data_IF_111276672238
#
_entry.id   IF_111276672238
#
_cell.length_a   1.000
_cell.length_b   1.000
_cell.length_c   1.000
_cell.angle_alpha   90.00
_cell.angle_beta   90.00
_cell.angle_gamma   90.00
#
_symmetry.space_group_name_H-M   'P 1'
#
loop_
_entity.id
_entity.type
_entity.pdbx_description
1 polymer ?
#
# COMPACT_ATOMS: atom_id res chain seq x y z
N UNK A 1 -20.24 -14.91 -80.82
CA UNK A 1 -21.10 -14.36 -79.47
C UNK A 1 -20.06 -15.17 -78.75
N UNK A 2 -19.64 -16.19 -79.01
CA UNK A 2 -18.90 -16.65 -77.61
C UNK A 2 -17.45 -16.57 -76.82
N UNK A 3 -16.64 -15.57 -78.14
CA UNK A 3 -15.30 -14.91 -77.31
C UNK A 3 -15.00 -14.01 -76.08
N UNK A 4 -16.06 -13.21 -76.37
CA UNK A 4 -16.57 -12.36 -75.34
C UNK A 4 -17.05 -12.63 -73.96
N UNK A 5 -17.41 -13.66 -74.01
CA UNK A 5 -18.34 -13.94 -72.66
C UNK A 5 -16.94 -14.70 -71.61
N UNK A 6 -16.26 -15.65 -72.22
CA UNK A 6 -15.13 -16.52 -71.63
C UNK A 6 -14.11 -15.46 -71.00
N UNK A 7 -13.67 -14.05 -71.47
CA UNK A 7 -12.58 -12.73 -71.25
C UNK A 7 -13.28 -12.14 -69.86
N UNK A 8 -15.18 -11.95 -70.25
CA UNK A 8 -16.11 -11.18 -69.29
C UNK A 8 -16.07 -12.37 -67.49
N UNK A 9 -15.71 -13.36 -68.09
CA UNK A 9 -16.45 -14.20 -67.18
C UNK A 9 -14.90 -14.34 -66.41
N UNK A 10 -13.84 -14.47 -67.14
CA UNK A 10 -12.53 -14.41 -66.28
C UNK A 10 -12.25 -13.22 -65.25
N UNK A 11 -12.70 -12.16 -66.40
CA UNK A 11 -12.42 -10.36 -65.44
C UNK A 11 -12.95 -10.21 -64.64
N UNK A 12 -14.23 -11.20 -64.32
CA UNK A 12 -15.29 -11.14 -63.12
C UNK A 12 -14.55 -12.10 -61.81
N UNK A 13 -14.13 -13.16 -62.29
CA UNK A 13 -13.42 -14.15 -61.76
C UNK A 13 -12.45 -13.66 -60.50
N UNK A 14 -11.22 -12.46 -61.45
CA UNK A 14 -10.18 -12.14 -61.23
C UNK A 14 -10.90 -10.76 -59.73
N UNK A 15 -11.90 -10.30 -60.63
CA UNK A 15 -12.68 -9.35 -59.79
C UNK A 15 -13.25 -9.68 -58.26
N UNK A 16 -13.70 -11.09 -58.23
CA UNK A 16 -13.94 -11.64 -57.03
C UNK A 16 -12.37 -12.31 -56.15
N UNK A 17 -12.09 -12.42 -56.81
CA UNK A 17 -10.63 -13.40 -56.32
C UNK A 17 -10.00 -11.83 -55.32
N UNK A 18 -10.13 -11.07 -56.23
CA UNK A 18 -9.14 -9.60 -55.60
C UNK A 18 -9.86 -9.35 -54.24
N UNK A 19 -11.17 -8.95 -54.63
CA UNK A 19 -12.53 -8.44 -53.32
C UNK A 19 -12.38 -9.40 -52.51
N UNK A 20 -12.14 -10.50 -52.25
CA UNK A 20 -12.28 -11.67 -51.30
C UNK A 20 -10.98 -11.70 -50.84
N UNK A 21 -9.82 -11.01 -51.37
CA UNK A 21 -8.70 -11.17 -50.85
C UNK A 21 -8.16 -9.86 -50.01
N UNK A 22 -8.84 -8.74 -50.49
CA UNK A 22 -8.62 -7.53 -49.99
C UNK A 22 -9.61 -7.68 -48.86
N UNK A 23 -11.19 -7.99 -48.62
CA UNK A 23 -11.65 -8.53 -47.72
C UNK A 23 -11.12 -8.98 -46.64
N UNK A 24 -10.00 -9.97 -46.89
CA UNK A 24 -9.39 -10.92 -45.80
C UNK A 24 -8.67 -10.18 -45.17
N UNK A 25 -7.49 -9.46 -46.07
CA UNK A 25 -6.81 -8.79 -45.80
C UNK A 25 -7.19 -7.48 -44.60
N UNK A 26 -8.28 -6.81 -45.01
CA UNK A 26 -8.94 -5.73 -43.87
C UNK A 26 -9.49 -6.28 -42.75
N UNK A 27 -10.18 -7.60 -42.70
CA UNK A 27 -10.56 -8.13 -41.86
C UNK A 27 -9.38 -8.33 -40.65
N UNK A 28 -8.37 -8.91 -41.07
CA UNK A 28 -7.56 -9.06 -40.23
C UNK A 28 -6.66 -8.43 -39.93
N UNK A 29 -6.23 -7.46 -40.57
CA UNK A 29 -5.88 -6.38 -40.02
C UNK A 29 -6.52 -5.36 -39.09
N UNK A 30 -7.92 -5.29 -39.11
CA UNK A 30 -8.61 -5.26 -38.11
C UNK A 30 -8.74 -5.62 -36.61
N UNK A 31 -8.89 -6.92 -36.84
CA UNK A 31 -8.77 -7.96 -36.23
C UNK A 31 -7.30 -8.00 -35.29
N UNK A 32 -6.45 -8.06 -35.77
CA UNK A 32 -5.05 -7.63 -35.03
C UNK A 32 -5.07 -6.44 -34.23
N UNK A 33 -5.33 -5.24 -34.78
CA UNK A 33 -5.46 -4.20 -33.78
C UNK A 33 -6.35 -4.09 -32.60
N UNK A 34 -7.53 -5.06 -33.43
CA UNK A 34 -8.69 -4.62 -31.95
C UNK A 34 -7.82 -5.79 -30.85
N UNK A 35 -7.22 -6.71 -30.80
CA UNK A 35 -6.80 -7.81 -30.31
C UNK A 35 -5.69 -7.21 -29.82
N UNK A 36 -4.81 -6.58 -30.70
CA UNK A 36 -3.88 -5.55 -30.15
C UNK A 36 -3.89 -4.64 -28.73
N UNK A 37 -4.56 -3.83 -28.85
CA UNK A 37 -5.87 -2.97 -28.15
C UNK A 37 -6.19 -3.85 -27.02
N UNK A 38 -6.83 -4.82 -27.20
CA UNK A 38 -7.14 -5.39 -26.05
C UNK A 38 -6.19 -5.87 -25.12
N UNK A 39 -5.17 -6.19 -25.58
CA UNK A 39 -4.16 -7.09 -24.87
C UNK A 39 -3.61 -5.83 -23.79
N UNK A 40 -3.06 -4.70 -24.81
CA UNK A 40 -2.73 -3.24 -24.09
C UNK A 40 -3.62 -2.96 -22.82
N UNK A 41 -4.97 -3.45 -23.09
CA UNK A 41 -5.58 -2.70 -22.11
C UNK A 41 -5.06 -3.49 -20.71
N UNK A 42 -5.80 -4.73 -20.74
CA UNK A 42 -5.49 -5.89 -19.62
C UNK A 42 -4.03 -5.84 -19.48
N UNK A 43 -2.88 -5.85 -19.73
CA UNK A 43 -1.79 -5.26 -19.29
C UNK A 43 -1.88 -4.33 -18.77
N UNK A 44 -2.38 -3.20 -18.98
CA UNK A 44 -2.42 -1.73 -18.27
C UNK A 44 -3.29 -2.13 -17.14
N UNK A 45 -4.41 -2.48 -17.42
CA UNK A 45 -5.55 -2.90 -15.82
C UNK A 45 -4.42 -3.90 -14.79
N UNK A 46 -4.31 -4.66 -15.74
CA UNK A 46 -3.25 -5.90 -14.49
C UNK A 46 -1.85 -5.21 -13.71
N UNK A 47 -1.20 -4.28 -14.29
CA UNK A 47 -0.10 -3.60 -13.85
C UNK A 47 -0.51 -2.78 -13.10
N UNK A 48 -1.99 -2.17 -13.06
CA UNK A 48 -2.58 -1.59 -11.99
C UNK A 48 -3.02 -2.27 -10.86
N UNK A 49 -3.69 -3.17 -10.71
CA UNK A 49 -4.06 -4.24 -9.90
C UNK A 49 -2.78 -4.32 -9.11
N UNK A 50 -1.53 -4.98 -9.44
CA UNK A 50 -0.49 -5.32 -9.07
C UNK A 50 0.34 -4.01 -8.42
N UNK A 51 0.08 -3.13 -8.46
CA UNK A 51 0.37 -1.88 -7.95
C UNK A 51 0.07 -1.37 -6.55
N UNK A 52 -1.61 -1.47 -7.05
CA UNK A 52 -2.33 -1.60 -5.65
C UNK A 52 -2.30 -2.49 -4.78
N UNK A 53 -2.29 -3.62 -5.39
CA UNK A 53 -2.10 -4.80 -4.02
C UNK A 53 -0.95 -4.41 -3.62
N UNK A 54 0.55 -4.23 -4.11
CA UNK A 54 2.07 -3.75 -3.39
C UNK A 54 1.47 -2.79 -2.85
N UNK A 55 0.60 -1.75 -2.94
CA UNK A 55 0.34 -0.61 -2.25
C UNK A 55 -0.13 -1.38 -0.86
N UNK A 56 -1.36 -1.93 -1.16
CA UNK A 56 -2.30 -2.19 -0.04
C UNK A 56 -1.41 -3.16 0.96
N UNK A 57 -0.85 -4.04 0.60
CA UNK A 57 -0.14 -4.79 1.81
C UNK A 57 1.27 -3.97 2.28
N UNK A 58 1.79 -2.81 1.85
CA UNK A 58 2.97 -1.74 2.65
C UNK A 58 1.87 -1.28 3.14
N UNK A 59 0.77 -0.31 2.76
CA UNK A 59 -0.03 0.26 4.11
C UNK A 59 -0.39 -0.95 5.17
N UNK A 60 -1.31 -1.85 4.45
CA UNK A 60 -1.39 -2.69 6.04
C UNK A 60 -0.31 -3.35 6.95
N UNK A 61 1.02 -3.67 6.27
CA UNK A 61 1.75 -3.75 7.12
C UNK A 61 2.37 -2.47 8.45
N UNK A 62 2.16 -1.24 8.18
CA UNK A 62 2.35 -0.14 8.24
C UNK A 62 1.52 -0.26 9.41
N UNK A 63 0.44 -0.37 9.32
CA UNK A 63 -1.16 -0.06 10.08
C UNK A 63 -0.81 -1.10 11.62
N UNK A 64 -0.30 -2.48 11.17
CA UNK A 64 -0.05 -3.75 12.19
C UNK A 64 1.50 -2.87 12.88
N UNK A 65 2.25 -2.19 12.12
CA UNK A 65 3.84 -2.02 12.71
C UNK A 65 3.70 -1.25 13.75
N UNK A 66 3.00 0.03 13.11
CA UNK A 66 3.04 1.20 14.04
C UNK A 66 2.90 1.12 15.34
N UNK A 67 1.40 0.60 15.48
CA UNK A 67 1.05 0.46 17.11
C UNK A 67 2.19 -0.37 17.85
N UNK A 68 2.30 -1.52 17.56
CA UNK A 68 3.22 -2.60 17.69
C UNK A 68 4.53 -1.80 18.04
N UNK A 69 5.06 -1.11 17.19
CA UNK A 69 6.01 -0.37 17.51
C UNK A 69 5.99 0.48 18.68
N UNK A 70 5.04 1.64 18.86
CA UNK A 70 4.82 2.54 19.44
C UNK A 70 5.03 1.76 21.19
N UNK A 71 4.20 0.91 21.05
CA UNK A 71 3.78 -0.41 22.13
C UNK A 71 4.73 -0.79 22.84
N UNK A 72 5.77 -1.20 21.99
CA UNK A 72 7.21 -1.51 21.89
C UNK A 72 8.32 -0.44 23.12
N UNK A 73 8.53 0.24 22.34
CA UNK A 73 9.18 1.48 22.59
C UNK A 73 8.40 2.49 24.20
N UNK A 74 7.41 2.27 24.24
CA UNK A 74 6.67 2.81 25.29
C UNK A 74 7.27 1.76 26.48
N UNK A 75 6.72 0.56 26.53
CA UNK A 75 7.41 -0.67 27.39
C UNK A 75 9.19 -0.46 27.82
N UNK A 76 9.76 0.11 26.85
CA UNK A 76 11.34 0.21 26.98
C UNK A 76 11.59 1.54 27.56
N UNK A 77 10.58 2.98 27.32
CA UNK A 77 10.67 3.76 27.73
C UNK A 77 11.52 4.95 26.15
N UNK A 78 11.63 4.10 25.59
CA UNK A 78 12.29 4.54 23.90
C UNK A 78 11.27 5.79 23.39
N UNK A 79 12.21 6.25 22.51
CA UNK A 79 11.19 7.77 22.17
C UNK A 79 10.76 7.66 20.50
N UNK A 80 10.33 8.77 19.92
CA UNK A 80 10.39 9.11 18.93
C UNK A 80 10.91 7.82 17.37
N UNK A 81 11.92 8.34 17.32
CA UNK A 81 13.66 7.58 16.63
C UNK A 81 13.51 6.41 16.90
N UNK A 82 13.12 5.85 17.99
CA UNK A 82 13.41 4.41 18.41
C UNK A 82 12.02 3.53 17.03
N UNK A 83 11.25 4.76 17.88
CA UNK A 83 9.81 4.03 16.73
C UNK A 83 9.93 3.57 15.37
N UNK A 84 10.14 5.23 14.67
CA UNK A 84 10.71 5.42 13.66
C UNK A 84 11.37 4.03 12.67
N UNK A 85 12.82 3.83 13.61
CA UNK A 85 13.89 3.24 13.11
C UNK A 85 13.11 1.68 13.35
N UNK A 86 12.32 1.31 13.40
CA UNK A 86 11.78 0.24 13.56
C UNK A 86 10.81 0.01 12.81
N UNK A 87 10.09 0.90 12.22
CA UNK A 87 9.05 0.60 11.33
C UNK A 87 10.11 0.92 9.82
N UNK A 88 10.80 1.54 10.01
CA UNK A 88 11.46 1.75 8.70
C UNK A 88 12.26 0.50 8.24
N UNK A 89 12.77 -0.26 9.32
CA UNK A 89 13.71 -1.40 9.80
C UNK A 89 12.24 -3.14 9.17
N UNK A 90 11.63 -2.95 9.57
CA UNK A 90 10.39 -3.68 9.05
C UNK A 90 9.71 -3.64 7.75
N UNK A 91 9.79 -1.94 7.77
CA UNK A 91 9.10 -2.19 6.22
C UNK A 91 9.91 -2.40 4.73
N UNK A 92 11.54 -2.35 5.42
CA UNK A 92 12.70 -2.47 4.27
C UNK A 92 13.11 -4.22 4.38
N UNK A 93 12.81 -4.70 5.59
CA UNK A 93 12.87 -6.30 5.48
C UNK A 93 11.63 -6.56 4.54
N UNK A 94 10.74 -6.27 4.73
CA UNK A 94 9.51 -6.47 3.67
C UNK A 94 9.88 -6.11 1.84
N UNK A 95 10.13 -5.11 1.66
CA UNK A 95 10.85 -4.61 1.01
C UNK A 95 11.47 -5.36 -0.15
N UNK A 96 12.44 -5.90 0.57
CA UNK A 96 13.88 -7.09 0.55
C UNK A 96 13.50 -8.31 -0.06
N UNK A 97 12.67 -8.79 0.72
CA UNK A 97 11.77 -9.92 0.46
C UNK A 97 11.00 -10.00 -1.33
N UNK A 98 10.77 -8.50 -1.73
CA UNK A 98 10.45 -8.50 -2.88
C UNK A 98 8.57 -8.44 -3.48
N UNK A 99 8.57 -9.29 -4.72
CA UNK A 99 7.53 -9.62 -4.66
C UNK A 99 7.23 -9.91 -6.39
N UNK A 100 6.91 -11.79 -6.53
CA UNK A 100 6.86 -12.22 -7.91
C UNK A 100 5.36 -12.49 -8.20
N UNK A 101 5.21 -11.72 -9.77
CA UNK A 101 4.46 -12.44 -10.40
C UNK A 101 4.66 -12.47 -11.89
N UNK A 102 3.78 -13.20 -12.14
CA UNK A 102 3.73 -13.81 -13.34
C UNK A 102 4.55 -12.99 -14.83
N UNK A 103 3.76 -11.92 -14.75
CA UNK A 103 3.97 -11.25 -16.08
C UNK A 103 4.30 -9.12 -15.63
N UNK A 104 4.46 -8.90 -14.25
CA UNK A 104 4.53 -7.40 -14.27
C UNK A 104 6.08 -8.27 -13.10
N UNK A 105 7.43 -7.37 -13.90
CA UNK A 105 8.17 -6.87 -12.87
C UNK A 105 8.26 -5.88 -11.97
N UNK A 106 8.53 -6.24 -10.62
CA UNK A 106 8.21 -5.04 -9.20
C UNK A 106 9.52 -5.02 -9.10
N UNK A 107 10.20 -3.63 -8.86
CA UNK A 107 11.26 -2.66 -8.82
C UNK A 107 10.86 -2.32 -7.39
N UNK A 108 11.19 -2.12 -6.10
CA UNK A 108 11.28 -0.64 -5.21
C UNK A 108 12.77 -0.72 -4.43
N UNK A 109 13.12 -0.12 -4.32
CA UNK A 109 14.29 0.54 -3.86
C UNK A 109 14.15 0.35 -2.34
N UNK A 110 14.83 0.72 -1.32
CA UNK A 110 14.58 0.32 0.20
C UNK A 110 14.39 2.12 0.37
N UNK A 111 13.51 1.94 1.53
CA UNK A 111 12.84 3.62 2.23
C UNK A 111 13.66 4.08 3.11
N UNK A 112 14.51 5.34 2.82
CA UNK A 112 15.28 5.69 3.83
C UNK A 112 14.47 6.85 4.41
N UNK A 113 13.55 7.27 4.07
CA UNK A 113 12.73 8.67 4.80
C UNK A 113 11.71 8.73 4.14
N UNK A 114 10.87 8.05 5.41
CA UNK A 114 9.33 8.81 5.28
C UNK A 114 8.95 9.63 6.26
N UNK A 115 8.18 10.20 6.08
CA UNK A 115 7.64 11.49 6.64
C UNK A 115 6.72 11.16 7.94
N UNK A 116 7.31 10.91 9.26
CA UNK A 116 6.88 10.86 10.17
C UNK A 116 6.02 12.16 10.99
N UNK A 117 4.81 12.44 11.13
CA UNK A 117 3.96 13.65 11.55
C UNK A 117 3.50 12.88 13.00
N UNK A 118 4.39 13.30 14.02
CA UNK A 118 3.59 13.23 15.51
C UNK A 118 2.88 14.21 15.58
N UNK A 119 1.52 14.21 16.34
CA UNK A 119 0.56 14.71 16.55
C UNK A 119 0.52 15.63 18.17
N UNK A 120 0.23 16.27 18.66
CA UNK A 120 -0.01 16.73 19.75
C UNK A 120 -0.55 16.03 20.62
N UNK A 121 -1.61 15.19 20.34
CA UNK A 121 -2.34 14.32 21.08
C UNK A 121 -1.62 12.84 21.31
N UNK A 122 -0.20 12.75 20.77
CA UNK A 122 0.40 11.89 20.50
C UNK A 122 0.22 10.77 19.68
N UNK A 123 -0.50 10.71 18.51
CA UNK A 123 -0.97 9.87 17.71
C UNK A 123 0.07 10.61 16.34
N UNK A 124 0.42 9.41 15.03
CA UNK A 124 1.28 9.43 14.05
C UNK A 124 0.77 9.15 12.92
N UNK A 125 0.83 9.80 12.03
CA UNK A 125 0.98 9.64 10.15
C UNK A 125 2.04 10.16 9.83
N UNK A 126 1.83 8.42 8.88
CA UNK A 126 2.87 7.88 8.15
C UNK A 126 2.99 8.27 6.40
N UNK A 127 3.82 9.17 6.11
CA UNK A 127 3.27 9.28 4.52
C UNK A 127 4.33 9.66 3.78
N UNK A 128 4.81 8.75 2.47
CA UNK A 128 5.92 8.85 1.95
C UNK A 128 5.37 8.83 0.31
N UNK A 129 6.28 9.29 -0.74
CA UNK A 129 6.15 8.86 -2.17
C UNK A 129 6.89 7.35 -2.49
N UNK A 130 6.83 6.94 -2.64
CA UNK A 130 8.17 5.39 -2.69
C UNK A 130 8.27 5.30 -4.58
N UNK A 131 9.55 5.36 -4.57
CA UNK A 131 9.92 5.20 -6.00
C UNK A 131 9.80 3.89 -6.76
N UNK A 132 8.56 3.60 -6.89
CA UNK A 132 8.28 1.96 -7.84
C UNK A 132 8.66 1.95 -8.87
N UNK A 133 9.02 1.31 -9.03
CA UNK A 133 8.41 0.46 -11.01
C UNK A 133 7.48 -0.81 -11.10
N UNK A 134 6.81 -0.40 -12.19
CA UNK A 134 6.23 -1.94 -12.40
C UNK A 134 6.33 -1.72 -13.63
N UNK A 135 6.74 -2.74 -14.72
CA UNK A 135 7.02 -3.08 -16.04
C UNK A 135 6.10 -4.59 -15.85
N UNK A 136 5.23 -4.65 -17.25
CA UNK A 136 4.25 -5.30 -17.98
C UNK A 136 5.35 -6.39 -18.68
N UNK A 137 5.12 -7.34 -19.00
CA UNK A 137 5.66 -8.13 -20.20
C UNK A 137 5.48 -7.49 -21.54
N UNK A 138 4.30 -7.03 -21.49
CA UNK A 138 3.22 -6.15 -22.92
C UNK A 138 3.27 -5.08 -23.30
N UNK A 139 4.53 -4.50 -22.00
CA UNK A 139 5.36 -2.84 -22.45
C UNK A 139 4.58 -2.28 -21.34
N UNK A 140 3.77 -2.29 -21.09
CA UNK A 140 2.82 -1.50 -19.73
C UNK A 140 3.93 -0.55 -18.69
N UNK A 141 3.78 0.45 -18.31
CA UNK A 141 4.37 0.68 -17.27
C UNK A 141 4.37 1.67 -16.48
N UNK A 142 4.12 1.47 -14.92
CA UNK A 142 3.67 2.19 -13.97
C UNK A 142 4.98 2.75 -13.40
N UNK A 143 4.63 4.07 -12.48
CA UNK A 143 6.24 4.17 -11.25
C UNK A 143 5.44 5.14 -10.08
N UNK A 144 5.82 4.99 -8.98
CA UNK A 144 5.56 5.01 -7.86
C UNK A 144 4.32 4.84 -7.12
N UNK A 145 4.86 4.86 -5.69
CA UNK A 145 3.57 4.29 -4.53
C UNK A 145 3.49 5.51 -3.73
N UNK A 146 2.25 5.91 -3.52
CA UNK A 146 1.99 7.37 -2.64
C UNK A 146 2.18 6.12 -1.15
N UNK A 147 2.45 5.94 0.04
CA UNK A 147 1.91 5.30 1.24
C UNK A 147 1.55 6.45 1.98
N UNK A 148 0.31 6.30 2.67
CA UNK A 148 -0.56 6.91 3.68
C UNK A 148 -1.22 6.09 4.74
N UNK A 149 -0.43 6.32 6.33
CA UNK A 149 -1.10 5.35 7.27
C UNK A 149 -1.43 6.35 8.38
N UNK A 150 -2.34 5.89 9.49
CA UNK A 150 -2.74 6.86 10.63
C UNK A 150 -2.81 5.66 11.95
N UNK A 151 -1.72 5.76 12.60
CA UNK A 151 -2.14 5.02 13.61
C UNK A 151 -2.25 6.29 14.96
N UNK A 152 -3.30 5.77 15.43
CA UNK A 152 -4.33 6.22 16.42
C UNK A 152 -3.98 6.27 17.84
N UNK A 153 -3.12 5.93 18.11
CA UNK A 153 -2.76 5.21 19.17
C UNK A 153 -1.89 6.51 19.88
N UNK A 154 -2.57 6.78 20.89
CA UNK A 154 -1.85 8.02 21.78
C UNK A 154 -0.70 8.05 22.53
N UNK A 155 0.43 7.28 22.10
CA UNK A 155 1.72 7.15 22.24
C UNK A 155 2.17 7.83 22.98
N UNK A 156 2.36 9.22 22.90
CA UNK A 156 2.87 10.58 23.48
C UNK A 156 2.36 11.08 24.57
N UNK A 157 1.09 10.59 24.50
CA UNK A 157 0.07 11.23 25.89
C UNK A 157 0.01 10.30 26.48
N UNK A 158 0.70 8.66 26.70
CA UNK A 158 0.41 7.79 27.40
C UNK A 158 2.14 7.70 28.11
N UNK A 159 3.03 8.64 27.14
CA UNK A 159 3.85 8.45 28.11
C UNK A 159 4.69 9.73 28.84
N UNK A 160 3.55 10.59 28.31
CA UNK A 160 4.16 11.62 29.12
C UNK A 160 3.18 11.53 30.76
N UNK A 161 2.20 10.64 30.71
CA UNK A 161 0.93 10.74 32.05
C UNK A 161 1.89 9.63 32.58
N UNK A 162 2.71 8.75 31.76
CA UNK A 162 3.55 8.00 32.48
C UNK A 162 4.97 8.75 33.65
N UNK A 163 5.13 9.69 33.22
CA UNK A 163 6.17 10.55 33.66
C UNK A 163 5.40 12.06 34.75
N UNK A 164 4.38 12.16 34.40
CA UNK A 164 4.13 13.04 35.32
C UNK A 164 2.87 12.70 36.29
N UNK A 165 2.26 11.19 36.14
CA UNK A 165 1.82 10.88 37.24
C UNK A 165 2.62 10.87 38.62
N UNK A 166 2.36 11.74 40.07
CA UNK A 166 2.79 11.12 40.51
C UNK A 166 3.36 9.95 41.79
N UNK A 167 4.70 9.37 42.31
CA UNK A 167 3.86 8.20 43.12
C UNK A 167 3.23 9.11 44.20
N UNK A 168 2.01 8.77 44.62
CA UNK A 168 1.08 9.29 45.69
C UNK A 168 -0.08 10.10 45.58
N UNK A 169 -0.65 10.25 43.92
CA UNK A 169 -2.13 9.48 44.09
C UNK A 169 -2.93 8.03 44.31
N UNK A 170 -4.05 8.11 44.41
CA UNK A 170 -4.46 6.84 44.37
C UNK A 170 -4.87 6.34 43.08
N UNK A 171 -4.86 5.02 42.69
CA UNK A 171 -5.30 4.28 40.91
C UNK A 171 -6.78 5.06 41.24
N UNK A 172 -7.64 5.26 41.83
CA UNK A 172 -9.26 5.54 41.70
C UNK A 172 -8.98 7.48 41.68
N UNK A 173 -8.23 8.07 41.93
CA UNK A 173 -8.25 9.57 41.86
C UNK A 173 -7.70 10.16 40.60
N UNK A 174 -6.78 9.16 39.76
CA UNK A 174 -6.58 9.05 38.68
C UNK A 174 -7.17 8.44 37.60
N UNK A 175 -7.94 7.64 37.64
CA UNK A 175 -9.25 7.11 36.88
C UNK A 175 -10.13 8.44 36.88
N UNK A 176 -10.74 9.23 37.99
CA UNK A 176 -11.46 10.32 38.20
C UNK A 176 -11.04 11.34 37.35
N UNK A 177 -9.72 11.56 37.21
CA UNK A 177 -9.01 12.77 37.23
C UNK A 177 -9.35 12.51 34.94
N UNK A 178 -8.36 11.66 34.44
CA UNK A 178 -8.54 10.84 33.29
C UNK A 178 -9.95 10.29 32.65
N UNK A 179 -11.21 10.34 33.29
CA UNK A 179 -11.93 9.32 32.73
C UNK A 179 -12.35 10.33 31.45
N UNK A 180 -12.62 11.45 31.10
CA UNK A 180 -12.97 11.94 30.15
C UNK A 180 -11.93 11.55 28.64
N UNK A 181 -10.65 11.25 29.13
CA UNK A 181 -10.26 10.71 28.10
C UNK A 181 -9.93 9.80 27.56
N UNK A 182 -10.57 8.80 28.02
CA UNK A 182 -10.97 7.17 27.85
C UNK A 182 -9.49 6.71 28.68
N UNK A 183 -8.62 7.08 29.45
CA UNK A 183 -7.25 6.73 29.80
C UNK A 183 -8.10 5.90 31.00
N UNK A 184 -7.43 4.47 31.47
CA UNK A 184 -7.80 3.72 32.44
C UNK A 184 -6.20 3.29 33.73
N UNK A 185 -6.11 3.86 34.50
CA UNK A 185 -4.95 3.23 35.90
C UNK A 185 -5.27 2.35 35.95
N UNK A 186 -4.41 1.06 36.09
CA UNK A 186 -4.12 -0.45 36.63
C UNK A 186 -3.16 -0.16 37.70
N UNK A 187 -2.71 -1.28 39.01
CA UNK A 187 -2.02 -1.14 39.33
C UNK A 187 -1.63 -2.85 39.46
N UNK A 188 -0.57 -3.10 38.50
CA UNK A 188 0.05 -4.63 38.34
C UNK A 188 1.41 -4.95 38.58
N UNK A 189 1.23 -5.45 40.17
CA UNK A 189 2.34 -6.23 40.62
C UNK A 189 3.48 -4.59 41.32
N UNK A 190 2.53 -3.79 41.80
CA UNK A 190 3.42 -2.46 42.42
C UNK A 190 3.57 -1.53 41.28
N UNK A 191 2.75 -1.93 39.69
CA UNK A 191 3.47 -1.28 39.19
C UNK A 191 2.38 -0.40 38.19
N UNK A 192 2.20 0.95 37.53
CA UNK A 192 1.13 1.32 37.43
C UNK A 192 0.87 1.57 35.58
N UNK A 193 0.15 0.80 35.21
CA UNK A 193 -0.25 0.52 33.96
C UNK A 193 -1.38 1.93 33.28
N UNK A 194 -1.41 2.10 32.14
CA UNK A 194 -2.24 3.09 31.89
C UNK A 194 -2.73 2.12 30.30
N UNK A 195 -4.23 2.18 30.03
CA UNK A 195 -4.76 2.06 29.23
C UNK A 195 -5.44 2.41 28.25
N UNK A 196 -5.13 2.99 27.26
CA UNK A 196 -6.00 4.02 26.16
C UNK A 196 -7.21 3.32 25.84
N UNK A 197 -8.66 3.37 25.75
CA UNK A 197 -9.62 2.85 25.31
C UNK A 197 -9.88 3.55 23.96
N UNK A 198 -9.79 4.61 23.88
CA UNK A 198 -9.98 5.47 22.34
C UNK A 198 -8.85 4.43 21.71
N UNK A 199 -7.91 4.32 21.53
CA UNK A 199 -7.06 3.88 20.57
C UNK A 199 -6.99 2.28 20.85
N UNK A 200 -7.46 1.39 21.73
CA UNK A 200 -7.41 0.10 21.73
C UNK A 200 -6.54 -0.64 21.98
N UNK A 201 -5.25 -0.09 22.60
CA UNK A 201 -4.00 -0.66 23.21
C UNK A 201 -3.19 -0.06 24.52
N UNK A 202 -2.51 -0.89 25.09
CA UNK A 202 -1.95 -0.86 26.42
C UNK A 202 -0.59 -0.18 26.46
N UNK A 203 -0.28 0.29 27.91
CA UNK A 203 1.07 0.75 27.74
C UNK A 203 1.13 0.70 29.48
N UNK A 204 2.05 -0.53 29.52
CA UNK A 204 2.69 -0.82 31.16
C UNK A 204 4.12 0.33 31.15
N UNK A 205 4.06 1.17 32.61
CA UNK A 205 4.75 2.09 33.18
C UNK A 205 5.54 1.53 34.24
N UNK A 206 7.16 0.94 34.64
CA UNK A 206 7.26 1.38 35.35
C UNK A 206 8.09 2.15 36.35
#
# INVERSE_FOLDING_TARGET
DHRGAAETVAVFALFLILCSWAALWTFNRLWEEEVGTSRILLASDFTRAVSLGVKGELEGLLEDTLPLAMYEAGRRGEGEEEVEKKVLSLLNARILEGWTYPSVEVKLPMVENLLFLWRPDGSLEVRGWLPASFEHSGGCKLFGLELRVEARERFLRLKHLASIVPLGKSVEELNSLFSQEGILFEEENGRLKLTDYQAGRRVVVE
#
